data_IF_753429151968
#
_entry.id   IF_753429151968
#
_cell.length_a   1.000
_cell.length_b   1.000
_cell.length_c   1.000
_cell.angle_alpha   90.00
_cell.angle_beta   90.00
_cell.angle_gamma   90.00
#
_symmetry.space_group_name_H-M   'P 1'
#
loop_
_entity.id
_entity.type
_entity.pdbx_description
1 polymer ?
#
# COMPACT_ATOMS: atom_id res chain seq x y z
N UNK A 1 -17.49 -18.28 -4.11
CA UNK A 1 -15.96 -18.66 -4.59
C UNK A 1 -15.09 -17.57 -4.53
N UNK A 2 -15.29 -16.33 -4.38
CA UNK A 2 -13.74 -15.48 -4.10
C UNK A 2 -14.35 -14.22 -3.12
N UNK A 3 -15.24 -15.20 -2.30
CA UNK A 3 -16.05 -14.79 -0.86
C UNK A 3 -15.67 -15.35 0.50
N UNK A 4 -15.05 -16.33 0.03
CA UNK A 4 -14.00 -17.23 1.08
C UNK A 4 -12.70 -17.54 1.26
N UNK A 5 -12.22 -16.41 1.03
CA UNK A 5 -11.06 -16.00 0.59
C UNK A 5 -10.78 -14.37 1.41
N UNK A 6 -10.07 -14.53 2.29
CA UNK A 6 -9.41 -13.35 2.95
C UNK A 6 -8.90 -12.06 2.28
N UNK A 7 -9.55 -11.05 1.85
CA UNK A 7 -8.36 -10.06 1.25
C UNK A 7 -8.13 -9.00 2.18
N UNK A 8 -7.21 -8.89 3.22
CA UNK A 8 -6.89 -8.02 3.58
C UNK A 8 -6.60 -6.72 3.02
N UNK A 9 -5.96 -6.54 2.22
CA UNK A 9 -5.21 -5.37 1.43
C UNK A 9 -6.60 -5.24 0.39
N UNK A 10 -7.37 -4.88 0.49
CA UNK A 10 -7.96 -4.09 0.29
C UNK A 10 -8.52 -5.02 -1.96
N UNK A 11 -9.67 -3.61 -2.71
CA UNK A 11 -9.59 -4.28 -3.96
C UNK A 11 -8.43 -5.17 -4.94
N UNK A 12 -7.19 -4.06 -4.18
CA UNK A 12 -5.61 -4.74 -5.30
C UNK A 12 -5.26 -6.04 -4.72
N UNK A 13 -5.82 -7.06 -3.50
CA UNK A 13 -5.67 -8.20 -3.33
C UNK A 13 -6.85 -9.11 -4.29
N UNK A 14 -7.57 -8.89 -4.68
CA UNK A 14 -8.67 -9.49 -5.41
C UNK A 14 -8.41 -8.94 -6.57
N UNK A 15 -8.15 -8.01 -7.08
CA UNK A 15 -7.68 -7.92 -8.88
C UNK A 15 -6.29 -9.01 -9.09
N UNK A 16 -5.24 -9.15 -8.00
CA UNK A 16 -3.85 -9.91 -7.89
C UNK A 16 -4.50 -11.28 -8.43
N UNK A 17 -5.56 -11.93 -6.88
CA UNK A 17 -5.79 -13.31 -7.37
C UNK A 17 -6.36 -13.32 -8.54
N UNK A 18 -7.14 -12.65 -9.07
CA UNK A 18 -8.35 -12.75 -10.69
C UNK A 18 -7.52 -13.03 -11.32
N UNK A 19 -6.16 -11.92 -11.79
CA UNK A 19 -5.31 -11.45 -12.28
C UNK A 19 -4.22 -12.88 -12.40
N UNK A 20 -3.76 -13.57 -11.60
CA UNK A 20 -3.16 -14.79 -11.57
C UNK A 20 -4.19 -15.95 -12.08
N UNK A 21 -5.12 -15.85 -11.34
CA UNK A 21 -6.11 -17.47 -11.96
C UNK A 21 -6.47 -17.20 -13.25
N UNK A 22 -6.80 -16.05 -14.19
CA UNK A 22 -6.55 -15.99 -15.46
C UNK A 22 -5.91 -16.18 -16.36
N UNK A 23 -4.33 -15.72 -15.43
CA UNK A 23 -3.04 -16.05 -16.52
C UNK A 23 -2.70 -17.41 -16.13
N UNK A 24 -3.17 -18.14 -15.29
CA UNK A 24 -3.18 -19.87 -15.07
C UNK A 24 -3.87 -20.28 -15.55
N UNK A 25 -5.20 -20.46 -15.92
CA UNK A 25 -6.18 -21.12 -16.02
C UNK A 25 -5.79 -21.39 -17.66
N UNK A 26 -5.72 -22.81 -17.75
CA UNK A 26 -5.66 -23.64 -19.24
C UNK A 26 -7.28 -23.69 -20.15
N UNK A 27 -8.34 -23.50 -19.38
CA UNK A 27 -9.29 -23.37 -19.76
C UNK A 27 -10.18 -21.98 -20.33
N UNK A 28 -10.91 -21.86 -21.18
CA UNK A 28 -11.54 -20.61 -21.54
C UNK A 28 -12.36 -19.99 -20.38
N UNK A 29 -12.88 -21.13 -19.48
CA UNK A 29 -13.67 -20.65 -18.60
C UNK A 29 -12.96 -21.04 -17.00
N UNK A 30 -12.95 -19.65 -15.91
CA UNK A 30 -12.54 -20.16 -15.14
C UNK A 30 -13.61 -20.81 -14.20
N UNK A 31 -13.52 -21.41 -13.16
CA UNK A 31 -14.13 -22.32 -12.58
C UNK A 31 -13.57 -22.27 -11.01
N UNK A 32 -14.34 -22.88 -9.77
CA UNK A 32 -13.47 -22.63 -8.44
C UNK A 32 -12.33 -23.42 -8.16
N UNK A 33 -11.93 -24.52 -8.88
CA UNK A 33 -10.65 -25.10 -8.85
C UNK A 33 -9.20 -24.35 -8.95
N UNK A 34 -10.08 -23.59 -10.24
CA UNK A 34 -8.59 -22.68 -10.57
C UNK A 34 -8.33 -21.54 -10.02
N UNK A 35 -8.87 -20.97 -8.74
CA UNK A 35 -8.62 -20.11 -7.58
C UNK A 35 -7.74 -20.76 -6.78
N UNK A 36 -6.53 -20.88 -6.24
CA UNK A 36 -5.49 -20.81 -5.45
C UNK A 36 -5.94 -20.74 -3.78
N UNK A 37 -6.78 -20.18 -3.46
CA UNK A 37 -7.63 -19.52 -2.34
C UNK A 37 -8.52 -20.99 -1.89
N UNK A 38 -8.99 -21.58 -2.93
CA UNK A 38 -9.33 -23.00 -2.83
C UNK A 38 -9.01 -23.80 -2.09
N UNK A 39 -7.23 -24.22 -2.49
CA UNK A 39 -6.42 -25.16 -2.33
C UNK A 39 -5.53 -25.08 -1.24
N UNK A 40 -5.50 -23.83 -0.35
CA UNK A 40 -4.40 -23.55 1.07
C UNK A 40 -3.69 -23.23 0.16
N UNK A 41 -3.05 -22.70 -1.32
CA UNK A 41 -1.89 -22.44 -1.32
C UNK A 41 -2.19 -20.87 -1.86
N UNK A 42 -3.17 -20.09 -1.53
CA UNK A 42 -3.51 -18.22 -1.74
C UNK A 42 -1.94 -17.88 -0.55
N UNK A 43 -1.14 -17.08 -1.43
CA UNK A 43 0.07 -16.72 -0.90
C UNK A 43 -0.63 -15.71 0.16
N UNK A 44 -1.85 -15.24 -0.22
CA UNK A 44 -2.76 -13.81 1.18
C UNK A 44 -2.98 -14.71 2.02
N UNK A 45 -3.67 -16.09 2.15
CA UNK A 45 -3.93 -17.00 3.23
C UNK A 45 -2.87 -17.36 3.88
N UNK A 46 -1.73 -18.11 3.47
CA UNK A 46 -0.68 -18.40 3.98
C UNK A 46 0.59 -17.15 4.84
N UNK A 47 0.51 -15.82 4.23
CA UNK A 47 0.89 -15.05 5.01
C UNK A 47 0.08 -14.57 6.05
N UNK A 48 -1.42 -14.69 6.02
CA UNK A 48 -2.13 -14.25 6.75
C UNK A 48 -2.04 -14.98 7.99
N UNK A 49 -1.77 -16.41 7.99
CA UNK A 49 -1.67 -17.85 8.96
C UNK A 49 -0.26 -17.60 9.81
N UNK A 50 0.44 -17.27 9.13
CA UNK A 50 1.86 -16.90 9.60
C UNK A 50 2.02 -15.78 10.60
N UNK A 51 1.01 -14.93 10.30
CA UNK A 51 1.03 -13.22 11.16
C UNK A 51 -0.09 -13.95 11.84
N UNK A 52 -0.80 -14.63 12.23
CA UNK A 52 -1.63 -14.97 13.56
C UNK A 52 -0.79 -16.03 14.79
N UNK A 53 0.28 -16.49 13.98
CA UNK A 53 0.56 -17.80 14.77
C UNK A 53 2.16 -16.93 15.46
N UNK A 54 2.47 -15.72 15.34
CA UNK A 54 3.62 -14.98 15.88
C UNK A 54 2.69 -13.44 16.32
N UNK A 55 1.14 -13.03 16.31
CA UNK A 55 0.73 -12.46 17.22
C UNK A 55 0.40 -12.36 18.73
N UNK A 56 1.36 -13.27 19.86
CA UNK A 56 1.78 -12.86 20.20
C UNK A 56 2.93 -11.39 20.97
N UNK A 57 3.13 -11.59 19.59
CA UNK A 57 4.36 -10.47 19.93
C UNK A 57 4.07 -9.57 18.15
N UNK A 58 3.73 -8.83 18.21
CA UNK A 58 3.82 -8.06 17.05
C UNK A 58 4.95 -7.65 15.76
N UNK A 59 4.44 -8.43 14.31
CA UNK A 59 4.86 -8.66 13.76
C UNK A 59 5.18 -7.54 12.61
N UNK A 60 6.68 -6.77 12.79
CA UNK A 60 6.96 -5.81 11.82
C UNK A 60 6.98 -6.32 10.05
N UNK A 61 6.80 -5.40 8.78
CA UNK A 61 6.27 -5.81 7.76
C UNK A 61 7.71 -6.30 7.31
N UNK A 62 7.56 -7.33 7.03
CA UNK A 62 9.05 -8.26 6.28
C UNK A 62 9.70 -7.29 4.70
N UNK A 63 10.86 -6.52 4.64
CA UNK A 63 11.34 -5.83 3.98
C UNK A 63 11.87 -6.35 2.51
N UNK A 64 11.08 -5.82 1.19
CA UNK A 64 11.19 -5.95 -0.24
C UNK A 64 12.46 -5.60 -0.63
N UNK A 65 13.72 -6.48 -1.06
CA UNK A 65 14.92 -6.55 -1.42
C UNK A 65 15.39 -5.37 -2.13
N UNK A 66 16.54 -4.83 -1.48
CA UNK A 66 17.42 -3.94 -1.89
C UNK A 66 16.92 -3.02 -2.98
N UNK A 67 16.44 -2.03 -3.04
CA UNK A 67 16.28 -0.98 -3.54
C UNK A 67 17.21 -0.48 -3.31
N UNK A 68 18.51 0.60 -3.26
CA UNK A 68 18.75 1.45 -1.98
C UNK A 68 17.83 2.54 -1.54
N UNK A 69 17.29 1.97 -0.48
CA UNK A 69 15.84 3.37 0.25
C UNK A 69 16.42 4.15 1.17
N UNK A 70 16.29 5.23 1.08
CA UNK A 70 16.65 6.51 1.40
C UNK A 70 15.92 5.96 3.18
N UNK A 71 16.32 6.31 3.80
CA UNK A 71 16.28 5.65 5.40
C UNK A 71 14.15 6.46 5.37
N UNK A 72 13.38 5.88 5.32
CA UNK A 72 11.88 5.70 6.05
C UNK A 72 11.56 5.63 7.50
N UNK A 73 11.46 7.40 8.10
CA UNK A 73 10.97 7.47 9.56
C UNK A 73 9.97 6.56 9.68
N UNK A 74 10.01 5.75 10.88
CA UNK A 74 8.92 4.94 11.51
C UNK A 74 7.45 6.36 11.83
N UNK A 75 6.18 5.61 11.24
CA UNK A 75 5.08 5.88 11.20
C UNK A 75 4.38 7.08 12.66
N UNK A 76 5.49 7.04 13.70
CA UNK A 76 4.82 7.83 14.78
C UNK A 76 5.25 9.28 15.07
N UNK A 77 6.10 9.73 14.08
CA UNK A 77 7.17 11.38 13.94
C UNK A 77 5.22 12.36 13.29
N UNK A 78 4.51 12.09 14.21
CA UNK A 78 3.60 13.11 14.35
C UNK A 78 4.06 14.84 14.34
N UNK A 79 4.74 14.66 15.22
CA UNK A 79 5.66 15.75 16.20
C UNK A 79 6.29 16.39 15.01
N UNK A 80 6.94 15.73 13.55
CA UNK A 80 7.80 16.20 12.82
C UNK A 80 7.33 17.03 11.33
N UNK A 81 5.78 16.73 11.40
CA UNK A 81 5.11 17.17 10.14
C UNK A 81 5.76 18.65 9.88
N UNK A 82 5.66 19.05 8.36
CA UNK A 82 6.10 20.21 8.17
C UNK A 82 4.69 21.51 8.24
N UNK A 83 4.96 22.21 8.54
CA UNK A 83 3.79 23.25 9.14
C UNK A 83 3.25 23.79 7.26
N UNK A 84 2.25 24.46 7.99
CA UNK A 84 1.40 24.67 6.24
C UNK A 84 1.82 25.36 5.10
N UNK A 85 2.73 26.38 5.81
CA UNK A 85 3.08 27.39 4.58
C UNK A 85 4.25 26.33 3.71
N UNK A 86 5.15 25.33 4.71
CA UNK A 86 6.12 24.80 3.81
C UNK A 86 5.43 23.51 2.94
N UNK A 87 4.51 23.33 2.88
CA UNK A 87 3.50 22.23 2.43
C UNK A 87 2.79 22.75 0.88
N UNK A 88 2.43 24.37 0.97
CA UNK A 88 2.65 25.04 0.04
C UNK A 88 3.61 25.61 -0.77
N UNK A 89 4.67 25.82 0.07
CA UNK A 89 5.50 26.27 -1.01
C UNK A 89 6.53 24.88 -1.57
N UNK A 90 6.19 24.18 -0.84
CA UNK A 90 6.82 22.71 -1.67
C UNK A 90 5.49 21.98 -3.10
N UNK A 91 4.40 22.07 -2.74
CA UNK A 91 3.79 22.12 -3.71
C UNK A 91 3.59 22.88 -4.99
N UNK A 92 3.73 24.10 -4.96
CA UNK A 92 4.30 25.13 -6.10
C UNK A 92 5.41 24.96 -6.58
N UNK A 93 6.70 24.76 -5.99
CA UNK A 93 7.72 24.42 -6.79
C UNK A 93 8.10 23.00 -7.04
N UNK A 94 6.49 21.71 -6.97
CA UNK A 94 6.23 20.58 -7.19
C UNK A 94 5.41 20.97 -8.22
N UNK A 95 4.99 21.87 -8.86
CA UNK A 95 3.58 22.18 -9.99
C UNK A 95 2.73 21.10 -9.68
N UNK A 96 2.26 21.18 -8.42
CA UNK A 96 1.12 20.27 -7.12
C UNK A 96 0.98 19.07 -7.72
N UNK A 97 2.32 18.61 -8.29
CA UNK A 97 2.26 17.11 -8.10
C UNK A 97 2.88 16.59 -6.90
N UNK A 98 2.28 16.15 -5.73
CA UNK A 98 2.24 15.50 -4.57
C UNK A 98 3.48 14.66 -4.10
N UNK A 99 3.91 13.37 -5.40
CA UNK A 99 4.91 12.93 -5.06
C UNK A 99 6.76 13.66 -5.23
N UNK A 100 6.49 14.64 -6.34
CA UNK A 100 6.99 15.39 -6.14
C UNK A 100 7.53 16.42 -5.06
N UNK A 101 6.71 16.85 -4.42
CA UNK A 101 6.70 18.01 -3.33
C UNK A 101 6.90 16.99 -1.54
N UNK A 102 6.78 15.60 -1.77
CA UNK A 102 6.77 14.85 -0.67
C UNK A 102 8.46 14.62 -0.88
N UNK A 103 8.76 14.18 -2.08
CA UNK A 103 10.18 13.84 -1.52
C UNK A 103 11.24 15.23 -1.57
N UNK A 104 10.73 17.06 -2.06
CA UNK A 104 10.85 17.98 -1.27
C UNK A 104 11.23 18.05 0.18
N UNK A 105 10.41 17.94 0.73
CA UNK A 105 9.84 17.47 2.09
C UNK A 105 10.73 16.24 3.01
N UNK A 106 11.53 15.20 2.29
CA UNK A 106 12.03 14.02 2.58
C UNK A 106 10.70 13.29 3.26
N UNK A 107 9.31 13.62 2.96
CA UNK A 107 8.23 12.58 3.42
C UNK A 107 7.72 11.75 2.29
N UNK A 108 6.84 10.69 2.83
CA UNK A 108 6.13 9.62 2.21
C UNK A 108 5.26 10.54 1.00
N UNK A 109 4.52 9.82 0.02
CA UNK A 109 3.47 10.69 -0.75
C UNK A 109 2.17 10.54 -0.06
N UNK A 110 1.99 8.99 1.02
CA UNK A 110 0.77 8.88 1.83
C UNK A 110 1.37 10.15 2.80
N UNK A 111 2.07 10.50 4.01
CA UNK A 111 2.45 11.37 4.71
C UNK A 111 2.20 12.85 4.49
N UNK A 112 2.72 13.39 2.90
CA UNK A 112 1.74 14.42 2.07
C UNK A 112 0.66 14.45 1.69
N UNK A 113 0.07 13.40 1.48
CA UNK A 113 -1.16 13.04 1.07
C UNK A 113 -2.15 13.72 2.47
N UNK A 114 -1.60 13.10 3.41
CA UNK A 114 -2.43 13.49 5.03
C UNK A 114 -1.88 15.04 5.76
N UNK A 115 -1.02 15.40 5.31
CA UNK A 115 -0.78 16.68 5.68
C UNK A 115 -1.37 17.69 4.76
N UNK A 116 -1.60 17.40 3.65
CA UNK A 116 -2.92 18.48 2.90
C UNK A 116 -3.95 17.78 3.58
N UNK A 117 -3.93 16.86 3.88
CA UNK A 117 -5.71 17.10 4.58
C UNK A 117 -6.00 17.58 5.74
N UNK A 118 -4.76 17.42 6.49
CA UNK A 118 -4.40 18.13 8.08
C UNK A 118 -5.00 19.48 7.81
N UNK A 119 -3.88 20.45 7.31
CA UNK A 119 -4.12 21.34 6.83
C UNK A 119 -4.72 21.98 6.36
N UNK A 120 -6.15 21.49 5.56
CA UNK A 120 -6.83 21.75 5.19
C UNK A 120 -6.11 22.45 3.15
N UNK A 121 -5.49 21.78 2.82
CA UNK A 121 -4.63 22.67 1.65
C UNK A 121 -5.44 21.76 0.34
N UNK A 122 -5.88 23.08 -0.41
CA UNK A 122 -7.05 22.72 -1.68
C UNK A 122 -5.81 22.20 -2.34
N UNK A 123 -5.71 21.31 -3.67
CA UNK A 123 -5.11 21.10 -4.51
C UNK A 123 -5.01 20.92 -6.07
N UNK A 124 -4.14 22.38 -6.71
CA UNK A 124 -4.86 22.75 -7.44
C UNK A 124 -4.33 21.68 -8.97
N UNK A 125 -5.46 21.29 -9.74
CA UNK A 125 -5.20 20.39 -10.83
C UNK A 125 -5.25 21.51 -12.08
N UNK A 126 -4.03 21.25 -12.96
CA UNK A 126 -3.96 21.69 -13.77
C UNK A 126 -3.75 20.94 -15.39
#
# INVERSE_FOLDING_TARGET
>A
MLSACYFPGNVRELENCVYRTATLCTDLVIRDADFACRRERCLSATLWQHQQEENNDTPAPASPLSVPSAPVPDDDDEAALPHRDRLIHAMEKAGWVQAKAARLLNLTPRQMGYALRKHAIDIKRF
#
